data_IF_151408447031
#
_entry.id   IF_151408447031
#
_cell.length_a   1.000
_cell.length_b   1.000
_cell.length_c   1.000
_cell.angle_alpha   90.00
_cell.angle_beta   90.00
_cell.angle_gamma   90.00
#
_symmetry.space_group_name_H-M   'P 1'
#
loop_
_entity.id
_entity.type
_entity.pdbx_description
1 polymer ?
#
# COMPACT_ATOMS: atom_id res chain seq x y z
N UNK A 1 8.81 -14.55 -16.51
CA UNK A 1 8.02 -13.02 -16.78
C UNK A 1 6.69 -13.72 -16.67
N UNK A 2 6.13 -12.55 -16.07
CA UNK A 2 4.76 -12.77 -15.61
C UNK A 2 3.57 -11.65 -17.00
N UNK A 3 2.48 -12.28 -17.25
CA UNK A 3 2.02 -11.70 -18.58
C UNK A 3 0.61 -11.65 -18.17
N UNK A 4 -0.23 -10.56 -17.78
CA UNK A 4 -1.15 -10.71 -17.75
C UNK A 4 -1.81 -9.66 -19.09
N UNK A 5 -3.75 -9.35 -18.85
CA UNK A 5 -4.35 -8.55 -19.74
C UNK A 5 -4.48 -7.02 -18.81
N UNK A 6 -4.74 -6.37 -19.73
CA UNK A 6 -5.18 -5.31 -19.37
C UNK A 6 -6.57 -5.26 -18.62
N UNK A 7 -6.68 -4.26 -17.63
CA UNK A 7 -8.03 -4.84 -17.14
C UNK A 7 -8.59 -3.22 -17.19
N UNK A 8 -10.26 -3.38 -17.55
CA UNK A 8 -11.21 -2.42 -17.63
C UNK A 8 -11.76 -1.38 -16.23
N UNK A 9 -12.15 -0.60 -16.37
CA UNK A 9 -13.29 -0.02 -15.80
C UNK A 9 -14.70 -0.41 -15.74
N UNK A 10 -15.54 -1.95 -15.23
CA UNK A 10 -16.45 -2.38 -14.85
C UNK A 10 -17.47 -1.56 -15.61
N UNK A 11 -18.18 -1.94 -16.62
CA UNK A 11 -19.25 -0.49 -17.20
C UNK A 11 -20.64 -1.00 -16.25
N UNK A 12 -21.46 -0.19 -16.32
CA UNK A 12 -22.82 -0.54 -15.10
C UNK A 12 -23.95 -1.54 -16.61
N UNK A 13 -23.01 -1.60 -17.28
CA UNK A 13 -24.13 -2.28 -18.81
C UNK A 13 -24.25 -3.56 -18.06
N UNK A 14 -25.41 -3.67 -18.53
CA UNK A 14 -26.37 -5.05 -17.65
C UNK A 14 -26.40 -6.33 -18.73
N UNK A 15 -25.47 -6.53 -19.18
CA UNK A 15 -25.29 -8.51 -20.04
C UNK A 15 -24.42 -8.96 -19.59
N UNK A 16 -23.30 -8.23 -19.04
CA UNK A 16 -21.65 -8.77 -19.23
C UNK A 16 -21.84 -10.13 -17.94
N UNK A 17 -20.72 -11.08 -18.37
CA UNK A 17 -20.28 -12.22 -16.95
C UNK A 17 -19.23 -11.68 -16.35
N UNK A 18 -18.78 -10.56 -17.21
CA UNK A 18 -17.60 -9.76 -16.55
C UNK A 18 -18.06 -8.60 -15.78
N UNK A 19 -18.99 -9.01 -14.95
CA UNK A 19 -19.35 -7.55 -13.80
C UNK A 19 -18.29 -7.49 -12.55
N UNK A 20 -17.60 -6.69 -12.67
CA UNK A 20 -17.07 -5.83 -11.00
C UNK A 20 -18.35 -6.48 -9.99
N UNK A 21 -17.86 -7.50 -9.09
CA UNK A 21 -18.85 -7.61 -8.02
C UNK A 21 -18.38 -6.94 -6.98
N UNK A 22 -19.29 -5.76 -6.28
CA UNK A 22 -19.09 -5.31 -4.76
C UNK A 22 -19.78 -5.53 -3.82
N UNK A 23 -19.54 -5.65 -2.75
CA UNK A 23 -20.24 -5.91 -1.68
C UNK A 23 -20.78 -4.55 -1.17
N UNK A 24 -21.63 -4.67 -0.03
CA UNK A 24 -22.76 -3.72 0.74
C UNK A 24 -22.25 -2.72 0.96
N UNK A 25 -20.67 -2.61 1.30
CA UNK A 25 -19.63 -1.35 1.44
C UNK A 25 -19.17 -0.58 0.50
N UNK A 26 -19.33 -1.34 -0.61
CA UNK A 26 -18.76 -0.61 -2.17
C UNK A 26 -17.28 -1.39 -2.22
N UNK A 27 -17.13 -2.41 -1.23
CA UNK A 27 -16.17 -3.26 -1.69
C UNK A 27 -15.93 -3.88 -2.71
N UNK A 28 -14.42 -4.28 -3.81
CA UNK A 28 -14.53 -5.03 -4.95
C UNK A 28 -14.16 -6.58 -4.14
N UNK A 29 -15.19 -7.27 -5.16
CA UNK A 29 -14.89 -8.99 -4.92
C UNK A 29 -14.71 -9.41 -5.78
N UNK A 30 -15.01 -8.84 -7.14
CA UNK A 30 -14.60 -9.28 -7.82
C UNK A 30 -14.11 -8.15 -9.61
N UNK A 31 -13.46 -8.71 -10.09
CA UNK A 31 -12.86 -7.77 -10.97
C UNK A 31 -12.30 -8.39 -12.41
N UNK A 32 -13.00 -8.82 -13.19
CA UNK A 32 -12.33 -9.59 -14.57
C UNK A 32 -13.02 -8.85 -15.69
N UNK A 33 -13.02 -8.08 -16.00
CA UNK A 33 -13.19 -6.97 -17.09
C UNK A 33 -11.87 -6.60 -17.57
N UNK A 34 -11.95 -7.04 -18.78
CA UNK A 34 -10.71 -6.32 -19.75
C UNK A 34 -11.06 -5.39 -20.36
N UNK A 35 -10.15 -4.38 -20.32
CA UNK A 35 -10.25 -2.91 -20.76
C UNK A 35 -8.51 -2.35 -21.50
N UNK A 36 -9.01 -0.96 -21.90
CA UNK A 36 -7.94 -0.96 -22.78
C UNK A 36 -6.42 -0.32 -21.29
N UNK A 37 -5.10 0.01 -22.16
CA UNK A 37 -3.81 0.22 -21.09
C UNK A 37 -4.74 1.49 -19.91
N UNK A 38 -5.02 2.54 -20.52
CA UNK A 38 -5.31 3.55 -20.03
C UNK A 38 -6.59 3.21 -18.88
N UNK A 39 -7.55 2.55 -18.78
CA UNK A 39 -8.49 2.29 -17.72
C UNK A 39 -7.61 1.22 -16.59
N UNK A 40 -6.84 0.70 -17.37
CA UNK A 40 -5.86 -0.41 -16.48
C UNK A 40 -4.96 0.28 -15.85
N UNK A 41 -4.66 1.53 -16.13
CA UNK A 41 -3.91 2.75 -14.89
C UNK A 41 -4.74 3.31 -14.49
N UNK A 42 -6.05 4.11 -15.05
CA UNK A 42 -7.17 4.51 -13.17
C UNK A 42 -7.02 3.40 -12.12
N UNK A 43 -7.03 2.43 -12.83
CA UNK A 43 -7.77 1.31 -11.28
C UNK A 43 -6.79 0.90 -10.60
N UNK A 44 -5.25 1.52 -11.27
CA UNK A 44 -4.13 0.89 -10.16
C UNK A 44 -3.91 1.68 -8.64
N UNK A 45 -3.25 1.63 -7.69
CA UNK A 45 -3.77 1.79 -6.94
C UNK A 45 -2.85 3.33 -6.37
N UNK A 46 -1.58 3.48 -7.02
CA UNK A 46 -0.32 4.59 -7.17
C UNK A 46 -0.23 4.92 -8.51
N UNK A 47 0.07 6.53 -8.57
CA UNK A 47 0.36 6.94 -10.17
C UNK A 47 1.91 6.33 -10.18
N UNK A 48 2.68 5.98 -9.10
CA UNK A 48 4.22 5.29 -9.64
C UNK A 48 4.07 3.87 -10.24
N UNK A 49 2.73 2.92 -10.15
CA UNK A 49 2.70 1.85 -10.43
C UNK A 49 1.80 1.87 -11.34
N UNK A 50 1.94 2.73 -12.69
CA UNK A 50 0.54 3.44 -13.60
C UNK A 50 1.62 3.60 -14.63
N UNK A 51 3.05 3.06 -14.82
CA UNK A 51 3.93 3.46 -15.51
C UNK A 51 3.81 2.31 -17.10
N UNK A 52 3.70 2.39 -17.80
CA UNK A 52 3.91 1.34 -19.23
C UNK A 52 5.03 1.73 -19.66
N UNK A 53 5.76 0.42 -19.77
CA UNK A 53 7.02 0.80 -20.88
C UNK A 53 6.90 -0.20 -22.11
N UNK A 54 6.72 0.59 -23.55
CA UNK A 54 6.85 -0.33 -24.34
C UNK A 54 7.92 -0.65 -25.28
N UNK A 55 8.00 -2.29 -25.60
CA UNK A 55 9.76 -2.39 -25.52
C UNK A 55 9.88 -2.02 -27.45
N UNK A 56 8.84 -1.94 -28.35
CA UNK A 56 8.94 -1.65 -29.44
C UNK A 56 9.57 -0.39 -30.05
N UNK A 57 9.06 0.71 -29.42
CA UNK A 57 9.94 2.04 -29.59
C UNK A 57 10.54 2.59 -28.34
N UNK A 58 10.62 1.85 -27.20
CA UNK A 58 11.10 2.52 -26.25
C UNK A 58 10.38 3.29 -25.53
N UNK A 59 9.13 3.66 -25.28
CA UNK A 59 8.81 4.83 -24.73
C UNK A 59 8.20 4.72 -23.64
N UNK A 60 7.61 5.33 -22.73
CA UNK A 60 7.23 5.14 -21.74
C UNK A 60 5.87 5.86 -21.66
N UNK A 61 4.32 5.03 -21.49
CA UNK A 61 3.13 5.64 -21.23
C UNK A 61 2.80 6.43 -20.15
N UNK A 62 1.90 6.80 -19.87
CA UNK A 62 1.92 7.42 -18.64
C UNK A 62 0.48 8.43 -18.48
N UNK A 63 -0.60 7.70 -18.04
CA UNK A 63 -1.70 7.90 -18.15
C UNK A 63 -2.34 8.91 -16.78
N UNK A 64 -1.43 9.03 -15.76
CA UNK A 64 -1.90 9.35 -14.36
C UNK A 64 -1.10 10.53 -13.95
N UNK A 65 -0.02 10.76 -14.35
CA UNK A 65 1.15 11.89 -14.72
C UNK A 65 2.32 11.43 -12.86
N UNK A 66 1.97 9.84 -12.59
CA UNK A 66 3.12 9.28 -12.22
C UNK A 66 4.56 9.75 -12.55
N UNK A 67 5.09 9.84 -13.71
CA UNK A 67 6.54 10.46 -13.80
C UNK A 67 7.06 11.53 -13.15
N UNK A 68 5.72 12.55 -12.94
CA UNK A 68 5.82 14.11 -12.66
C UNK A 68 6.04 13.73 -10.93
N UNK A 69 5.12 12.96 -10.39
CA UNK A 69 5.14 12.45 -8.90
C UNK A 69 7.10 11.85 -8.74
N UNK A 70 7.12 11.14 -9.62
CA UNK A 70 8.79 10.52 -9.40
C UNK A 70 9.37 11.37 -9.56
N UNK A 71 9.59 12.26 -10.05
CA UNK A 71 10.24 13.48 -10.64
C UNK A 71 10.21 14.75 -8.87
N UNK A 72 8.91 14.92 -8.53
CA UNK A 72 8.92 15.39 -6.98
C UNK A 72 9.36 14.58 -5.90
N UNK A 73 9.61 13.29 -6.10
CA UNK A 73 9.85 13.01 -4.58
C UNK A 73 8.65 11.90 -4.00
N UNK A 74 7.34 11.47 -4.75
CA UNK A 74 6.06 11.57 -3.79
C UNK A 74 5.24 10.40 -4.47
N UNK A 75 4.66 9.73 -3.53
CA UNK A 75 3.64 8.48 -4.07
C UNK A 75 2.25 9.25 -4.01
N UNK A 76 1.06 9.33 -4.91
CA UNK A 76 -0.02 9.60 -5.22
C UNK A 76 -0.96 8.52 -5.42
N UNK A 77 -1.88 8.40 -4.52
CA UNK A 77 -2.90 7.71 -4.93
C UNK A 77 -3.88 7.91 -6.04
N UNK A 78 -4.15 7.30 -6.83
CA UNK A 78 -5.26 7.59 -7.84
C UNK A 78 -6.82 7.82 -7.82
N UNK A 79 -6.98 8.88 -8.36
CA UNK A 79 -8.40 8.75 -7.98
C UNK A 79 -8.48 9.70 -6.60
N UNK A 80 -9.74 9.73 -5.72
CA UNK A 80 -10.35 10.94 -4.84
C UNK A 80 -9.79 9.42 -3.71
N UNK A 81 -8.37 10.35 -2.71
CA UNK A 81 -8.17 9.17 -2.18
C UNK A 81 -9.53 8.80 -0.88
N UNK A 82 -10.17 9.07 -0.48
CA UNK A 82 -11.39 9.11 0.60
C UNK A 82 -12.13 7.75 0.06
N UNK A 83 -12.49 7.96 -1.42
CA UNK A 83 -13.41 6.93 -1.85
C UNK A 83 -12.37 5.74 -1.59
N UNK A 84 -11.10 5.96 -2.70
CA UNK A 84 -10.25 4.85 -2.75
C UNK A 84 -9.44 4.18 -1.64
N UNK A 85 -9.46 4.66 -0.46
CA UNK A 85 -9.33 4.22 0.89
C UNK A 85 -10.39 2.99 1.51
N UNK A 86 -11.65 3.64 1.38
CA UNK A 86 -12.90 3.27 1.60
C UNK A 86 -13.25 1.66 0.66
N UNK A 87 -12.51 1.86 -0.16
CA UNK A 87 -12.59 0.92 -1.47
C UNK A 87 -12.23 -0.74 -0.71
N UNK A 88 -10.76 0.13 -0.52
CA UNK A 88 -10.24 -0.97 -0.13
C UNK A 88 -8.58 -0.32 1.16
N UNK A 89 -9.37 -0.51 2.27
CA UNK A 89 -8.23 -0.32 3.09
C UNK A 89 -6.46 -0.41 3.12
N UNK A 90 -6.26 -1.56 3.05
CA UNK A 90 -5.25 -2.19 2.53
C UNK A 90 -4.22 -1.26 2.05
N UNK A 91 -4.45 -0.39 1.21
CA UNK A 91 -3.96 0.69 -0.13
C UNK A 91 -3.57 1.58 1.02
N UNK A 92 -4.06 2.02 2.34
CA UNK A 92 -3.24 3.03 3.27
C UNK A 92 -1.96 1.78 3.72
N UNK A 93 -2.08 0.86 4.20
CA UNK A 93 -0.61 0.43 4.10
C UNK A 93 0.37 0.32 3.38
N UNK A 94 -0.02 0.00 2.29
CA UNK A 94 0.84 -0.12 0.53
C UNK A 94 1.25 1.16 0.47
N UNK A 95 0.54 1.95 0.77
CA UNK A 95 1.03 3.89 0.72
C UNK A 95 2.30 3.96 1.25
N UNK A 96 2.22 3.80 2.76
CA UNK A 96 3.52 3.57 3.49
C UNK A 96 4.29 2.67 3.24
N UNK A 97 4.34 1.22 2.91
CA UNK A 97 5.17 0.63 2.58
C UNK A 97 6.39 1.06 1.40
N UNK A 98 5.12 1.71 0.57
CA UNK A 98 5.96 1.78 -0.87
C UNK A 98 6.81 3.50 -0.77
N UNK A 99 6.63 4.37 0.38
CA UNK A 99 6.92 5.60 0.41
C UNK A 99 8.46 5.03 1.37
N UNK A 100 8.15 4.03 2.32
CA UNK A 100 9.51 3.75 3.03
C UNK A 100 10.44 2.74 2.26
N UNK A 101 9.99 2.25 1.32
CA UNK A 101 10.71 1.28 -0.11
C UNK A 101 11.45 2.12 -0.74
N UNK A 102 10.59 3.30 -1.59
CA UNK A 102 11.16 4.27 -2.62
C UNK A 102 12.17 5.43 -1.84
N UNK A 103 12.13 5.52 -0.81
CA UNK A 103 12.02 6.35 0.06
C UNK A 103 11.39 8.09 -0.54
N UNK A 104 10.10 8.00 -0.52
CA UNK A 104 9.43 9.03 -0.89
C UNK A 104 8.71 9.11 -0.12
N UNK A 105 7.54 10.56 -0.12
CA UNK A 105 6.96 10.98 0.48
C UNK A 105 5.63 10.44 0.25
N UNK A 106 4.27 10.44 0.98
CA UNK A 106 3.31 10.43 0.81
C UNK A 106 2.83 11.72 0.30
N UNK A 107 2.12 12.09 -1.22
CA UNK A 107 0.99 13.35 -1.40
C UNK A 107 0.29 13.47 -0.48
N UNK A 108 0.11 14.96 -0.22
CA UNK A 108 -0.84 15.58 1.13
C UNK A 108 -1.78 15.23 0.81
N UNK A 109 -2.98 15.47 -0.74
CA UNK A 109 -3.89 14.59 -0.63
C UNK A 109 -4.44 13.48 -0.29
N UNK A 110 -3.47 12.33 0.04
CA UNK A 110 -3.26 11.40 0.10
C UNK A 110 -3.01 10.49 1.15
N UNK A 111 -2.20 11.39 1.97
CA UNK A 111 -1.98 11.54 3.14
C UNK A 111 -2.96 11.71 4.51
N UNK A 112 -3.66 12.95 4.20
CA UNK A 112 -4.41 13.48 5.41
C UNK A 112 -5.38 12.71 5.58
N UNK A 113 -6.48 12.20 4.46
CA UNK A 113 -7.40 11.11 5.22
C UNK A 113 -7.08 9.65 5.97
N UNK A 114 -5.61 9.42 5.52
CA UNK A 114 -5.20 7.96 6.51
C UNK A 114 -5.52 7.95 7.34
N UNK A 115 -5.04 9.13 8.37
CA UNK A 115 -5.27 8.84 10.43
C UNK A 115 -6.77 9.02 10.59
N UNK A 116 -7.84 9.13 9.45
CA UNK A 116 -9.35 9.51 9.78
C UNK A 116 -10.00 8.37 9.39
N UNK A 117 -9.16 7.32 8.56
CA UNK A 117 -9.89 6.06 7.59
C UNK A 117 -9.35 4.69 8.29
N UNK A 118 -8.14 5.11 8.99
CA UNK A 118 -7.01 4.12 10.02
C UNK A 118 -8.31 2.89 10.51
N UNK A 119 -10.01 3.53 10.89
CA UNK A 119 -10.45 2.36 11.81
C UNK A 119 -10.78 1.15 10.96
N UNK A 120 -11.34 1.65 9.36
CA UNK A 120 -11.14 0.76 8.32
C UNK A 120 -10.72 -0.52 8.32
N UNK A 121 -9.07 -0.68 8.97
CA UNK A 121 -8.25 -1.91 8.69
C UNK A 121 -9.33 -2.78 9.88
N UNK A 122 -9.34 -2.37 11.17
CA UNK A 122 -10.34 -3.45 11.61
C UNK A 122 -11.09 -4.21 11.06
N UNK A 123 -11.87 -3.73 10.02
CA UNK A 123 -13.02 -4.91 9.10
C UNK A 123 -12.13 -5.68 7.97
N UNK A 124 -10.63 -5.86 7.96
CA UNK A 124 -10.28 -5.99 7.06
C UNK A 124 -10.01 -7.46 7.19
N UNK A 125 -9.76 -8.89 6.33
CA UNK A 125 -9.66 -9.78 6.73
C UNK A 125 -8.20 -10.22 7.40
N UNK A 126 -8.44 -10.86 8.37
CA UNK A 126 -6.36 -11.31 8.98
C UNK A 126 -5.53 -12.01 7.99
N UNK A 127 -6.09 -12.58 6.73
CA UNK A 127 -5.19 -13.16 6.03
C UNK A 127 -4.72 -12.41 4.75
N UNK A 128 -5.60 -11.13 4.50
CA UNK A 128 -5.11 -10.30 3.63
C UNK A 128 -3.75 -8.91 4.43
N UNK A 129 -3.90 -8.83 5.63
CA UNK A 129 -3.00 -7.77 6.36
C UNK A 129 -1.86 -8.66 6.90
N UNK A 130 -2.01 -10.50 6.98
CA UNK A 130 -0.71 -10.43 7.08
C UNK A 130 0.24 -10.85 5.36
N UNK A 131 -0.15 -10.81 4.67
CA UNK A 131 0.52 -10.63 3.21
C UNK A 131 0.59 -9.66 3.42
N UNK A 132 0.07 -8.27 3.55
CA UNK A 132 1.26 -6.98 3.65
C UNK A 132 1.78 -6.59 4.87
N UNK A 133 1.55 -7.45 5.62
CA UNK A 133 2.49 -7.59 6.97
C UNK A 133 4.39 -8.12 6.28
N UNK A 134 4.40 -9.33 5.90
CA UNK A 134 5.54 -9.64 5.22
C UNK A 134 5.76 -8.70 4.36
N UNK A 135 5.15 -7.89 3.48
CA UNK A 135 5.86 -6.88 2.15
C UNK A 135 6.31 -5.83 3.10
N UNK A 136 5.28 -5.58 4.64
CA UNK A 136 6.39 -4.07 5.07
C UNK A 136 7.16 -4.50 5.98
N UNK A 137 7.54 -5.91 6.31
CA UNK A 137 8.47 -6.20 7.91
C UNK A 137 9.56 -7.10 7.03
N UNK A 138 9.48 -7.77 6.19
CA UNK A 138 10.20 -8.99 5.65
C UNK A 138 11.07 -8.68 4.23
N UNK A 139 10.97 -7.11 3.80
CA UNK A 139 11.63 -6.80 2.51
C UNK A 139 12.76 -5.46 3.00
N UNK A 140 13.87 -5.31 4.26
CA UNK A 140 14.50 -4.42 4.04
C UNK A 140 14.40 -2.85 4.57
N UNK A 141 13.06 -2.89 4.67
CA UNK A 141 12.67 -1.73 4.87
C UNK A 141 11.66 -1.12 6.30
N UNK A 142 11.81 -2.14 6.84
CA UNK A 142 10.81 -2.71 8.09
C UNK A 142 10.85 -1.03 9.20
N UNK A 143 12.05 -0.78 9.62
CA UNK A 143 12.32 0.07 10.52
C UNK A 143 11.38 1.47 9.65
N UNK A 144 12.16 1.70 8.95
CA UNK A 144 10.93 3.14 8.46
C UNK A 144 9.36 3.04 7.81
N UNK A 145 9.30 1.44 7.63
CA UNK A 145 7.84 1.16 7.35
C UNK A 145 7.21 1.60 8.75
N UNK A 146 7.78 0.60 9.99
CA UNK A 146 7.03 0.85 11.36
C UNK A 146 7.15 2.93 11.82
N UNK A 147 8.02 3.42 11.82
CA UNK A 147 8.32 4.97 11.84
C UNK A 147 6.56 5.32 11.15
N UNK A 148 6.57 5.42 9.78
CA UNK A 148 5.69 6.12 9.29
C UNK A 148 4.65 5.24 9.48
N UNK A 149 3.98 3.84 9.73
CA UNK A 149 2.68 3.59 10.47
C UNK A 149 2.57 4.13 11.48
N UNK A 150 3.70 4.59 12.57
CA UNK A 150 3.50 5.02 13.73
C UNK A 150 2.95 6.27 13.58
N UNK A 151 3.75 7.27 12.35
CA UNK A 151 3.41 8.67 12.41
C UNK A 151 1.43 8.64 11.61
N UNK A 152 1.70 7.94 10.62
CA UNK A 152 0.14 8.32 10.14
C UNK A 152 -1.22 7.04 10.81
N UNK A 153 -0.70 6.95 12.26
CA UNK A 153 -1.93 6.11 13.22
C UNK A 153 -2.37 4.79 12.78
N UNK A 154 -1.34 4.38 11.97
CA UNK A 154 -2.11 2.84 11.04
C UNK A 154 -1.38 1.81 12.63
N UNK A 155 -0.32 2.10 12.64
CA UNK A 155 0.44 1.05 13.49
C UNK A 155 -0.81 -0.10 14.72
N UNK A 156 -1.44 1.14 15.50
CA UNK A 156 -2.03 0.80 16.78
C UNK A 156 -3.75 0.03 16.05
N UNK A 157 -3.79 0.03 14.97
CA UNK A 157 -5.05 -0.55 14.08
C UNK A 157 -4.34 -2.13 14.08
N UNK A 158 -3.05 -2.18 13.12
CA UNK A 158 -2.45 -3.04 12.80
C UNK A 158 -1.75 -4.63 13.93
N UNK A 159 -1.14 -3.54 15.42
CA UNK A 159 -0.62 -4.16 16.05
C UNK A 159 -1.24 -3.89 17.76
N UNK A 160 -2.27 -3.75 18.26
CA UNK A 160 -3.23 -3.67 19.20
C UNK A 160 -2.11 -3.77 20.69
N UNK A 161 -2.19 -4.47 20.43
CA UNK A 161 -1.39 -5.25 21.44
C UNK A 161 -0.02 -4.65 21.82
N UNK A 162 0.89 -4.74 20.99
CA UNK A 162 2.12 -4.53 20.88
C UNK A 162 2.15 -2.73 21.23
N UNK A 163 1.49 -2.03 20.38
CA UNK A 163 0.76 -0.35 20.85
C UNK A 163 0.53 -0.42 22.43
N UNK A 164 -0.46 -0.72 22.75
CA UNK A 164 -0.64 -1.01 24.45
C UNK A 164 0.70 -0.72 24.85
N UNK A 165 1.35 -2.03 25.00
CA UNK A 165 3.19 -2.40 25.58
C UNK A 165 3.80 -1.07 25.15
N UNK A 166 3.76 -0.35 24.32
CA UNK A 166 4.80 0.94 24.11
C UNK A 166 4.48 2.18 24.24
N UNK A 167 3.02 2.25 24.70
CA UNK A 167 1.86 3.08 25.45
C UNK A 167 2.66 3.39 26.62
N UNK A 168 2.60 2.26 27.25
CA UNK A 168 3.04 1.84 28.52
C UNK A 168 4.51 2.36 28.74
N UNK A 169 5.37 2.01 27.79
CA UNK A 169 6.75 2.94 28.00
C UNK A 169 7.23 3.95 29.31
N UNK A 170 8.20 3.51 29.88
CA UNK A 170 9.10 5.06 30.14
C UNK A 170 9.70 5.64 29.45
N UNK A 171 10.05 6.89 30.76
CA UNK A 171 10.42 7.89 30.00
C UNK A 171 11.75 7.62 29.36
N UNK A 172 12.56 6.51 29.39
CA UNK A 172 14.08 6.38 28.45
C UNK A 172 13.57 5.35 27.39
N UNK A 173 12.04 5.23 27.08
CA UNK A 173 11.60 5.05 25.50
C UNK A 173 12.15 3.24 25.32
N UNK A 174 12.47 2.61 26.35
CA UNK A 174 13.31 1.42 26.10
C UNK A 174 12.25 0.68 25.10
N UNK A 175 11.01 0.13 25.27
CA UNK A 175 10.75 -0.89 24.59
C UNK A 175 10.31 -0.03 23.03
N UNK A 176 10.26 1.17 22.74
CA UNK A 176 10.54 1.51 21.77
C UNK A 176 11.64 1.37 21.41
N UNK A 177 13.08 1.35 22.01
CA UNK A 177 14.43 1.58 20.85
C UNK A 177 14.56 0.16 20.89
N UNK A 178 13.71 -1.15 21.75
CA UNK A 178 14.27 -2.57 21.51
C UNK A 178 13.51 -2.77 19.94
N UNK A 179 12.23 -2.36 19.83
CA UNK A 179 11.66 -2.60 18.51
C UNK A 179 12.02 -2.13 17.80
N UNK A 180 12.57 -0.81 18.10
CA UNK A 180 13.32 -0.38 16.68
C UNK A 180 14.28 -0.88 15.82
N UNK A 181 15.38 -1.43 17.14
CA UNK A 181 16.71 -2.21 17.20
C UNK A 181 16.43 -3.67 16.53
N UNK A 182 15.17 -4.58 16.93
CA UNK A 182 14.81 -5.48 16.38
C UNK A 182 14.15 -5.43 14.85
N UNK A 183 13.91 -3.84 14.25
CA UNK A 183 13.21 -3.98 12.83
C UNK A 183 14.47 -3.42 12.20
N UNK A 184 15.70 -2.34 12.50
CA UNK A 184 16.88 -2.19 12.03
C UNK A 184 18.01 -3.74 11.91
N UNK A 185 17.70 -4.42 12.61
CA UNK A 185 18.72 -6.11 13.01
C UNK A 185 17.82 -6.95 11.68
N UNK A 186 16.61 -6.62 11.72
CA UNK A 186 15.56 -7.32 10.38
C UNK A 186 16.08 -6.94 8.73
N UNK A 187 16.10 -5.45 8.94
CA UNK A 187 16.54 -4.99 8.03
C UNK A 187 18.12 -5.37 7.08
N UNK A 188 19.11 -5.00 7.97
CA UNK A 188 20.03 -5.64 7.81
C UNK A 188 20.74 -6.99 7.40
N UNK A 189 19.83 -7.84 7.84
CA UNK A 189 19.86 -9.08 7.64
C UNK A 189 19.28 -9.57 6.00
N UNK A 190 18.72 -8.60 5.94
CA UNK A 190 17.44 -8.80 4.25
C UNK A 190 19.03 -8.22 3.44
N UNK A 191 19.31 -7.19 3.89
CA UNK A 191 21.02 -6.71 2.80
C UNK A 191 21.83 -7.54 3.02
N UNK A 192 22.31 -8.24 3.61
CA UNK A 192 23.27 -9.16 3.49
C UNK A 192 22.91 -10.59 3.28
N UNK A 193 21.44 -10.69 2.43
CA UNK A 193 20.96 -12.01 2.11
C UNK A 193 20.91 -12.99 3.01
N UNK A 194 20.50 -12.90 4.45
CA UNK A 194 20.19 -13.96 5.16
C UNK A 194 18.43 -13.68 5.55
N UNK A 195 18.49 -14.97 5.70
CA UNK A 195 17.00 -15.66 5.67
C UNK A 195 16.42 -14.68 7.38
N UNK A 196 15.05 -14.48 6.89
CA UNK A 196 14.21 -13.68 8.24
C UNK A 196 13.12 -14.93 8.20
N UNK A 197 12.81 -15.32 9.12
CA UNK A 197 10.92 -16.22 9.36
C UNK A 197 10.57 -15.28 10.34
N UNK A 198 9.21 -14.71 9.57
CA UNK A 198 8.25 -14.44 10.63
C UNK A 198 7.42 -15.20 11.65
N UNK A 199 7.45 -14.86 12.66
CA UNK A 199 7.45 -15.71 13.95
C UNK A 199 6.08 -15.92 14.14
#
# INVERSE_FOLDING_TARGET
IEVATFRGIGSEDEESEDRQILDVTGRILKDNSYGSIEEDAWRRDFTVNALYYNVADFSIWDYVNGMQDIAEGCIRLIGDPVTRYREDPVRMIRAVRLAAKLNLKIHADSAVPIAQLAPLLDSVPPARLFDEFLKVFATGHALESYRRLCTHGLFAHLFPATARWLAADDAECKRQRFVERALLNTDQRIAEGLPVTPM
#
